data_IF_673283012253
#
_entry.id   IF_673283012253
#
_cell.length_a   1.000
_cell.length_b   1.000
_cell.length_c   1.000
_cell.angle_alpha   90.00
_cell.angle_beta   90.00
_cell.angle_gamma   90.00
#
_symmetry.space_group_name_H-M   'P 1'
#
loop_
_entity.id
_entity.type
_entity.pdbx_description
1 polymer ?
2 polymer ?
3 water ?
#
# COMPACT_ATOMS: atom_id res chain seq x y z
N UNK A 9 -14.25 -1.92 4.24
CA UNK A 9 -14.39 -0.75 3.38
C UNK A 9 -15.72 -0.70 2.57
N UNK A 10 -16.20 0.51 2.31
CA UNK A 10 -17.50 0.82 1.71
C UNK A 10 -17.29 1.31 0.27
N UNK A 11 -17.96 0.71 -0.73
CA UNK A 11 -17.78 1.18 -2.11
C UNK A 11 -18.29 2.57 -2.29
N UNK A 12 -17.57 3.40 -3.05
CA UNK A 12 -17.98 4.77 -3.35
C UNK A 12 -18.96 4.83 -4.52
N UNK A 13 -19.93 5.76 -4.43
CA UNK A 13 -20.83 6.09 -5.53
C UNK A 13 -20.22 7.17 -6.46
N UNK A 14 -20.88 7.42 -7.62
CA UNK A 14 -20.35 8.37 -8.60
C UNK A 14 -20.06 9.75 -7.99
N UNK A 15 -20.95 10.25 -7.14
CA UNK A 15 -20.71 11.61 -6.64
C UNK A 15 -19.66 11.78 -5.55
N UNK A 16 -19.15 10.69 -4.99
CA UNK A 16 -18.34 10.74 -3.78
C UNK A 16 -16.91 11.23 -4.08
N UNK A 17 -16.36 11.95 -3.13
CA UNK A 17 -14.96 12.37 -3.18
C UNK A 17 -14.02 11.15 -3.01
N UNK A 18 -12.95 11.18 -3.78
CA UNK A 18 -11.73 10.44 -3.46
C UNK A 18 -10.55 11.22 -3.99
N UNK A 19 -9.37 10.98 -3.45
CA UNK A 19 -8.29 11.96 -3.76
C UNK A 19 -7.80 11.94 -5.17
N UNK A 20 -7.91 10.82 -5.89
CA UNK A 20 -7.51 10.75 -7.30
C UNK A 20 -8.63 11.05 -8.31
N UNK A 21 -9.82 11.40 -7.84
CA UNK A 21 -10.90 11.77 -8.74
C UNK A 21 -10.49 12.95 -9.56
N UNK A 22 -10.54 12.85 -10.89
CA UNK A 22 -10.14 14.00 -11.71
C UNK A 22 -10.98 15.25 -11.47
N UNK A 23 -10.33 16.39 -11.67
CA UNK A 23 -10.94 17.71 -11.41
C UNK A 23 -10.48 18.78 -12.42
N UNK B 2 -4.90 18.15 4.46
CA UNK B 2 -4.71 16.64 4.39
C UNK B 2 -3.36 16.18 3.84
N UNK B 3 -2.71 15.18 4.49
CA UNK B 3 -1.49 14.58 4.00
C UNK B 3 -1.89 13.30 3.24
N UNK B 4 -1.58 13.25 1.97
CA UNK B 4 -1.92 12.09 1.15
C UNK B 4 -0.73 11.16 1.02
N UNK B 5 -0.91 9.93 1.38
CA UNK B 5 0.11 8.87 1.36
C UNK B 5 -0.30 7.79 0.44
N UNK B 6 0.43 7.54 -0.61
CA UNK B 6 0.26 6.40 -1.49
C UNK B 6 0.89 5.17 -0.85
N UNK B 7 0.25 4.04 -0.74
CA UNK B 7 0.72 2.81 -0.19
C UNK B 7 0.63 1.77 -1.27
N UNK B 8 1.67 1.11 -1.65
CA UNK B 8 1.65 0.16 -2.74
C UNK B 8 2.80 -0.82 -2.64
N UNK B 9 2.81 -1.89 -3.39
CA UNK B 9 4.01 -2.68 -3.54
C UNK B 9 3.72 -3.99 -4.22
N UNK B 10 4.63 -4.90 -4.17
CA UNK B 10 4.51 -6.15 -4.92
C UNK B 10 4.23 -5.95 -6.38
N UNK B 11 4.94 -5.03 -6.97
CA UNK B 11 4.80 -4.78 -8.40
C UNK B 11 5.37 -5.90 -9.22
N UNK B 12 6.50 -6.40 -8.86
CA UNK B 12 7.20 -7.47 -9.59
C UNK B 12 7.37 -7.16 -11.07
N UNK B 13 7.81 -5.94 -11.33
CA UNK B 13 8.16 -5.50 -12.69
C UNK B 13 9.68 -5.67 -12.84
N UNK B 14 10.16 -6.26 -13.93
CA UNK B 14 9.47 -6.74 -15.12
C UNK B 14 9.22 -8.27 -15.09
N UNK B 15 9.59 -9.04 -14.11
CA UNK B 15 9.62 -10.51 -14.20
C UNK B 15 8.23 -11.14 -14.20
N UNK B 16 7.28 -10.61 -13.43
CA UNK B 16 5.92 -11.15 -13.36
C UNK B 16 4.92 -10.33 -14.10
N UNK B 17 5.11 -9.00 -14.14
CA UNK B 17 4.27 -8.05 -14.79
C UNK B 17 5.13 -7.00 -15.48
N UNK B 18 4.61 -6.40 -16.55
CA UNK B 18 5.43 -5.40 -17.22
C UNK B 18 5.11 -3.97 -16.88
N UNK B 19 3.91 -3.67 -16.38
CA UNK B 19 3.55 -2.32 -15.96
C UNK B 19 2.34 -2.37 -15.04
N UNK B 20 2.11 -1.26 -14.37
CA UNK B 20 0.79 -1.00 -13.76
C UNK B 20 -0.33 -0.98 -14.81
N UNK B 21 -1.56 -1.33 -14.39
CA UNK B 21 -2.73 -1.15 -15.27
C UNK B 21 -2.79 0.26 -15.81
N UNK B 22 -3.17 0.34 -17.10
CA UNK B 22 -3.32 1.64 -17.72
C UNK B 22 -4.26 2.59 -16.98
N UNK B 23 -5.37 2.06 -16.46
CA UNK B 23 -6.29 2.93 -15.72
C UNK B 23 -5.75 3.43 -14.39
N UNK B 24 -4.82 2.65 -13.78
CA UNK B 24 -4.12 3.18 -12.61
C UNK B 24 -3.14 4.28 -12.96
N UNK B 25 -2.37 4.07 -14.04
CA UNK B 25 -1.46 5.12 -14.44
C UNK B 25 -2.17 6.44 -14.77
N UNK B 26 -3.39 6.38 -15.34
CA UNK B 26 -4.11 7.64 -15.61
C UNK B 26 -4.49 8.41 -14.37
N UNK B 27 -4.79 7.70 -13.28
CA UNK B 27 -5.15 8.32 -12.03
C UNK B 27 -3.93 8.82 -11.25
N UNK B 28 -2.83 8.11 -11.35
CA UNK B 28 -1.62 8.45 -10.55
C UNK B 28 -0.80 9.48 -11.30
N UNK B 29 -1.05 10.73 -10.95
CA UNK B 29 -0.42 11.84 -11.64
C UNK B 29 0.42 12.59 -10.64
N UNK B 30 1.48 13.24 -11.11
CA UNK B 30 2.28 14.09 -10.22
C UNK B 30 1.47 15.16 -9.50
N UNK B 31 2.06 15.70 -8.43
CA UNK B 31 1.54 16.88 -7.77
C UNK B 31 0.46 16.70 -6.74
N UNK B 32 -0.04 15.49 -6.53
CA UNK B 32 -1.08 15.27 -5.56
C UNK B 32 -0.58 14.57 -4.27
N UNK B 33 0.27 13.55 -4.45
CA UNK B 33 0.73 12.72 -3.35
C UNK B 33 1.88 13.36 -2.58
N UNK B 34 1.83 13.33 -1.25
CA UNK B 34 2.92 13.88 -0.44
C UNK B 34 3.99 12.86 -0.05
N UNK B 35 3.63 11.62 0.24
CA UNK B 35 4.56 10.58 0.68
C UNK B 35 4.19 9.27 0.00
N UNK B 36 5.12 8.41 -0.31
CA UNK B 36 4.90 7.09 -0.81
C UNK B 36 5.50 6.11 0.19
N UNK B 37 4.76 5.17 0.66
CA UNK B 37 5.17 4.05 1.49
C UNK B 37 5.04 2.77 0.67
N UNK B 38 6.14 2.12 0.31
CA UNK B 38 6.14 1.00 -0.58
C UNK B 38 6.57 -0.28 0.14
N UNK B 39 5.85 -1.32 0.11
CA UNK B 39 6.14 -2.55 0.77
C UNK B 39 7.29 -3.29 0.11
N UNK B 40 7.78 -2.86 -1.08
CA UNK B 40 8.89 -3.51 -1.73
C UNK B 40 8.49 -4.48 -2.85
N UNK B 41 9.39 -5.26 -3.33
CA UNK B 41 9.32 -6.02 -4.57
C UNK B 41 8.97 -5.14 -5.76
N UNK B 42 9.65 -4.06 -5.93
CA UNK B 42 9.74 -3.33 -7.19
C UNK B 42 10.58 -4.32 -7.97
N UNK B 43 11.54 -4.82 -7.30
CA UNK B 43 12.55 -5.56 -7.97
C UNK B 43 13.42 -4.52 -8.68
N UNK B 44 13.04 -3.49 -9.52
CA UNK B 44 14.11 -2.75 -10.23
C UNK B 44 13.96 -1.25 -10.22
N UNK B 45 15.07 -0.55 -10.56
CA UNK B 45 15.11 0.89 -10.56
C UNK B 45 14.08 1.57 -11.47
N UNK B 46 13.62 0.86 -12.48
CA UNK B 46 12.55 1.36 -13.33
C UNK B 46 11.41 1.83 -12.50
N UNK B 47 10.97 0.97 -11.55
CA UNK B 47 9.82 1.32 -10.74
C UNK B 47 10.09 2.34 -9.67
N UNK B 48 11.28 2.31 -9.11
CA UNK B 48 11.66 3.35 -8.18
C UNK B 48 11.61 4.71 -8.83
N UNK B 49 12.22 4.76 -10.02
CA UNK B 49 12.16 5.99 -10.80
C UNK B 49 10.74 6.48 -11.06
N UNK B 50 9.85 5.54 -11.38
CA UNK B 50 8.44 5.92 -11.52
C UNK B 50 7.85 6.51 -10.26
N UNK B 51 8.11 5.91 -9.12
CA UNK B 51 7.53 6.46 -7.92
C UNK B 51 7.99 7.86 -7.65
N UNK B 52 9.26 8.11 -7.92
CA UNK B 52 9.77 9.46 -7.75
C UNK B 52 9.13 10.51 -8.66
N UNK B 53 8.51 10.11 -9.77
CA UNK B 53 7.76 11.07 -10.55
C UNK B 53 6.50 11.49 -9.83
N UNK B 54 5.98 10.62 -8.97
CA UNK B 54 4.75 10.86 -8.30
C UNK B 54 4.88 11.71 -7.06
N UNK B 55 5.95 11.48 -6.31
CA UNK B 55 6.29 12.26 -5.11
C UNK B 55 7.81 12.18 -4.88
N UNK B 56 8.35 13.23 -4.26
CA UNK B 56 9.75 13.21 -3.84
C UNK B 56 10.03 12.28 -2.68
N UNK B 57 9.10 12.20 -1.71
CA UNK B 57 9.38 11.48 -0.48
C UNK B 57 8.96 10.05 -0.59
N UNK B 58 9.84 9.19 -1.01
CA UNK B 58 9.56 7.79 -1.30
C UNK B 58 10.27 6.91 -0.30
N UNK B 59 9.54 6.06 0.38
CA UNK B 59 10.07 5.09 1.36
C UNK B 59 9.83 3.70 0.90
N UNK B 60 10.83 2.90 0.72
CA UNK B 60 10.71 1.52 0.33
C UNK B 60 11.30 0.62 1.38
N UNK B 61 10.75 -0.49 1.65
CA UNK B 61 11.37 -1.55 2.44
C UNK B 61 11.68 -2.74 1.58
N UNK B 62 12.62 -3.59 1.98
CA UNK B 62 13.14 -4.65 1.13
C UNK B 62 12.23 -5.81 1.00
N UNK B 63 11.86 -6.14 -0.23
CA UNK B 63 11.19 -7.35 -0.56
C UNK B 63 12.12 -8.49 -0.78
N UNK B 64 11.56 -9.71 -0.80
CA UNK B 64 12.38 -10.91 -1.02
C UNK B 64 12.90 -11.07 -2.46
N UNK B 65 12.41 -10.30 -3.44
CA UNK B 65 12.86 -10.33 -4.80
C UNK B 65 13.46 -8.98 -5.27
N UNK B 66 13.63 -8.01 -4.42
CA UNK B 66 14.25 -6.74 -4.77
C UNK B 66 15.70 -6.90 -5.14
N UNK B 67 16.12 -6.32 -6.24
CA UNK B 67 17.52 -6.23 -6.60
C UNK B 67 18.30 -5.30 -5.73
N UNK B 68 17.70 -4.25 -5.25
CA UNK B 68 18.35 -3.23 -4.45
C UNK B 68 18.41 -3.67 -3.01
N UNK B 69 19.63 -4.00 -2.56
CA UNK B 69 19.87 -4.46 -1.22
C UNK B 69 20.04 -3.35 -0.22
N UNK B 70 20.02 -2.11 -0.68
CA UNK B 70 20.12 -0.98 0.27
C UNK B 70 18.85 -0.68 1.03
N UNK B 71 17.72 -1.15 0.51
CA UNK B 71 16.44 -0.90 1.20
C UNK B 71 16.43 -1.51 2.58
N UNK B 72 15.93 -0.79 3.58
CA UNK B 72 15.87 -1.35 4.92
C UNK B 72 14.83 -2.45 5.02
N UNK B 73 15.00 -3.38 5.89
CA UNK B 73 14.09 -4.46 6.09
C UNK B 73 12.75 -3.95 6.61
N UNK B 74 12.77 -2.96 7.46
CA UNK B 74 11.56 -2.35 7.98
C UNK B 74 11.80 -0.89 8.28
N UNK B 75 10.74 -0.15 8.47
CA UNK B 75 10.83 1.26 8.76
C UNK B 75 9.68 1.66 9.68
N UNK B 76 9.89 2.66 10.53
CA UNK B 76 8.84 3.29 11.27
C UNK B 76 8.90 4.77 10.99
N UNK B 77 7.78 5.39 10.61
CA UNK B 77 7.67 6.78 10.27
C UNK B 77 6.49 7.39 11.00
N UNK B 78 6.50 8.70 11.15
CA UNK B 78 5.38 9.46 11.67
C UNK B 78 4.77 10.34 10.58
N UNK B 79 3.43 10.25 10.33
CA UNK B 79 2.71 11.14 9.44
C UNK B 79 1.49 11.62 10.19
N UNK B 80 1.35 12.92 10.25
CA UNK B 80 0.39 13.51 11.17
C UNK B 80 0.66 13.08 12.57
N UNK B 81 -0.37 12.63 13.29
CA UNK B 81 -0.27 12.06 14.65
C UNK B 81 -0.02 10.54 14.69
N UNK B 82 0.16 9.86 13.56
CA UNK B 82 0.21 8.42 13.49
C UNK B 82 1.65 7.94 13.38
N UNK B 83 1.99 6.99 14.15
CA UNK B 83 3.21 6.22 14.03
C UNK B 83 2.91 5.02 13.14
N UNK B 84 3.60 4.87 12.00
CA UNK B 84 3.27 3.88 11.00
C UNK B 84 4.43 2.91 10.82
N UNK B 85 4.24 1.65 10.89
CA UNK B 85 5.25 0.67 10.59
C UNK B 85 5.13 0.04 9.19
N UNK B 86 6.22 -0.23 8.55
CA UNK B 86 6.28 -0.75 7.17
C UNK B 86 7.20 -1.93 7.05
N UNK B 87 6.73 -3.04 6.56
CA UNK B 87 7.56 -4.24 6.35
C UNK B 87 7.02 -5.00 5.18
N UNK B 88 7.81 -5.69 4.44
CA UNK B 88 7.29 -6.45 3.30
C UNK B 88 6.42 -7.61 3.73
N UNK B 89 6.79 -8.33 4.76
CA UNK B 89 5.94 -9.37 5.31
C UNK B 89 6.13 -10.80 4.82
N UNK B 90 7.21 -11.10 4.07
CA UNK B 90 7.67 -12.51 3.88
C UNK B 90 8.29 -13.06 5.15
N UNK B 91 8.65 -12.18 6.08
CA UNK B 91 9.06 -12.58 7.43
C UNK B 91 7.88 -13.13 8.27
N UNK B 92 6.64 -12.82 7.92
CA UNK B 92 5.46 -13.39 8.60
C UNK B 92 5.29 -14.85 8.21
N UNK B 93 5.34 -15.74 9.21
CA UNK B 93 5.13 -17.17 9.04
C UNK B 93 4.02 -17.61 9.98
N UNK B 94 2.99 -18.34 9.52
CA UNK B 94 2.62 -18.58 8.11
C UNK B 94 2.15 -17.28 7.47
N UNK B 95 2.12 -17.24 6.14
CA UNK B 95 1.94 -15.99 5.42
C UNK B 95 0.59 -15.31 5.74
N UNK B 96 0.63 -14.00 6.06
CA UNK B 96 -0.56 -13.24 6.42
C UNK B 96 -1.27 -13.60 7.72
N UNK B 97 -0.65 -14.41 8.58
CA UNK B 97 -1.26 -14.82 9.84
C UNK B 97 -1.58 -13.60 10.71
N UNK B 98 -2.86 -13.44 11.11
CA UNK B 98 -3.30 -12.33 11.95
C UNK B 98 -2.56 -12.27 13.27
N UNK B 99 -2.34 -13.41 13.90
CA UNK B 99 -1.55 -13.42 15.12
C UNK B 99 -0.14 -12.92 14.84
N UNK B 100 0.45 -13.31 13.71
CA UNK B 100 1.75 -12.79 13.35
C UNK B 100 1.74 -11.28 13.12
N UNK B 101 0.70 -10.74 12.48
CA UNK B 101 0.63 -9.31 12.30
C UNK B 101 0.45 -8.56 13.61
N UNK B 102 -0.44 -9.04 14.49
CA UNK B 102 -0.58 -8.42 15.79
C UNK B 102 0.72 -8.49 16.56
N UNK B 103 1.48 -9.58 16.40
CA UNK B 103 2.79 -9.64 17.04
C UNK B 103 3.76 -8.58 16.50
N UNK B 104 3.82 -8.38 15.17
CA UNK B 104 4.62 -7.28 14.61
C UNK B 104 4.15 -5.92 15.08
N UNK B 105 2.86 -5.71 15.19
CA UNK B 105 2.39 -4.43 15.71
C UNK B 105 2.95 -4.15 17.08
N UNK B 106 2.90 -5.17 17.95
CA UNK B 106 3.46 -5.05 19.31
C UNK B 106 4.94 -4.79 19.32
N UNK B 107 5.67 -5.53 18.51
CA UNK B 107 7.12 -5.37 18.40
C UNK B 107 7.48 -3.98 17.86
N UNK B 108 6.71 -3.44 16.88
CA UNK B 108 7.03 -2.09 16.39
C UNK B 108 6.41 -0.95 17.20
N UNK B 109 5.36 -1.25 18.01
CA UNK B 109 4.65 -0.24 18.74
C UNK B 109 4.06 0.89 17.89
N UNK B 110 3.34 0.48 16.83
CA UNK B 110 2.78 1.41 15.82
C UNK B 110 1.26 1.55 15.91
N UNK B 111 0.75 2.70 15.50
CA UNK B 111 -0.71 2.89 15.31
C UNK B 111 -1.24 2.16 14.06
N UNK B 112 -0.46 2.18 12.97
CA UNK B 112 -0.80 1.58 11.67
C UNK B 112 0.30 0.66 11.27
N UNK B 113 0.06 -0.60 10.93
CA UNK B 113 1.04 -1.49 10.38
C UNK B 113 0.73 -1.75 8.89
N UNK B 114 1.66 -1.44 8.01
CA UNK B 114 1.57 -1.70 6.55
C UNK B 114 2.43 -2.89 6.21
N UNK B 115 1.93 -3.90 5.56
CA UNK B 115 2.65 -5.05 5.10
C UNK B 115 2.13 -5.57 3.77
N UNK B 116 2.90 -6.34 3.07
CA UNK B 116 2.60 -6.86 1.76
C UNK B 116 2.64 -8.39 1.69
N UNK B 117 3.32 -8.86 0.70
CA UNK B 117 3.66 -10.26 0.45
C UNK B 117 2.52 -11.16 0.00
N UNK B 118 1.34 -11.01 0.55
CA UNK B 118 0.20 -11.88 0.18
C UNK B 118 -0.45 -11.54 -1.18
N UNK B 119 -0.24 -10.32 -1.65
CA UNK B 119 -0.90 -9.80 -2.82
C UNK B 119 -2.44 -9.73 -2.71
N UNK B 120 -2.96 -9.69 -1.46
CA UNK B 120 -4.37 -9.52 -1.23
C UNK B 120 -4.55 -8.26 -0.38
N UNK B 121 -5.32 -7.34 -0.85
CA UNK B 121 -5.68 -6.17 -0.10
C UNK B 121 -6.38 -6.50 1.21
N UNK B 122 -5.99 -5.80 2.31
CA UNK B 122 -6.76 -5.80 3.56
C UNK B 122 -6.66 -4.39 4.15
N UNK B 123 -7.73 -3.90 4.78
CA UNK B 123 -7.68 -2.66 5.58
C UNK B 123 -8.67 -2.86 6.69
N UNK B 124 -8.21 -3.03 7.94
CA UNK B 124 -9.07 -3.36 9.08
C UNK B 124 -8.46 -2.93 10.42
N UNK B 125 -9.34 -2.77 11.41
CA UNK B 125 -8.96 -2.37 12.77
C UNK B 125 -9.07 -3.56 13.70
N UNK B 126 -8.01 -3.87 14.41
CA UNK B 126 -8.01 -4.97 15.35
C UNK B 126 -7.37 -4.47 16.62
N UNK B 127 -8.03 -4.68 17.75
CA UNK B 127 -7.54 -4.21 19.04
C UNK B 127 -7.12 -2.75 19.03
N UNK B 128 -7.94 -1.92 18.36
CA UNK B 128 -7.73 -0.48 18.18
C UNK B 128 -6.49 -0.04 17.44
N UNK B 129 -5.86 -0.96 16.73
CA UNK B 129 -4.76 -0.65 15.81
C UNK B 129 -5.23 -0.90 14.37
N UNK B 130 -4.66 -0.18 13.39
CA UNK B 130 -5.07 -0.30 11.98
C UNK B 130 -4.04 -1.09 11.20
N UNK B 131 -4.48 -2.04 10.39
CA UNK B 131 -3.66 -2.88 9.60
C UNK B 131 -4.00 -2.70 8.12
N UNK B 132 -3.02 -2.42 7.27
CA UNK B 132 -3.18 -2.21 5.84
C UNK B 132 -2.28 -3.13 5.10
N UNK B 133 -2.79 -3.82 4.10
CA UNK B 133 -2.00 -4.47 3.06
C UNK B 133 -2.51 -3.97 1.72
N UNK B 134 -1.74 -3.27 0.89
CA UNK B 134 -2.24 -2.68 -0.34
C UNK B 134 -2.45 -3.69 -1.43
N UNK B 135 -2.13 -4.91 -1.22
CA UNK B 135 -2.10 -5.82 -2.32
C UNK B 135 -0.94 -5.56 -3.25
N UNK B 136 -1.01 -6.15 -4.48
CA UNK B 136 -0.07 -5.94 -5.56
C UNK B 136 -0.57 -4.94 -6.54
N UNK B 137 0.08 -3.80 -6.79
CA UNK B 137 -0.42 -2.80 -7.67
C UNK B 137 -0.49 -3.28 -9.10
N UNK B 138 0.23 -4.27 -9.48
CA UNK B 138 0.16 -4.83 -10.85
C UNK B 138 -0.70 -6.08 -10.95
N UNK B 139 -1.23 -6.64 -9.89
CA UNK B 139 -1.88 -7.94 -9.92
C UNK B 139 -0.91 -9.09 -10.21
N UNK B 140 0.35 -8.97 -9.77
CA UNK B 140 1.31 -10.07 -9.94
C UNK B 140 0.87 -11.32 -9.24
N UNK B 141 1.18 -12.48 -9.88
CA UNK B 141 0.93 -13.74 -9.23
C UNK B 141 1.70 -13.86 -7.95
N UNK B 142 1.13 -14.57 -6.99
CA UNK B 142 1.80 -14.82 -5.73
C UNK B 142 2.28 -16.27 -5.67
N UNK B 143 2.85 -16.62 -4.52
CA UNK B 143 3.38 -17.99 -4.44
C UNK B 143 2.31 -19.08 -4.57
N UNK B 144 1.02 -18.74 -4.52
CA UNK B 144 -0.08 -19.71 -4.49
C UNK B 144 -1.07 -19.58 -5.62
N UNK B 145 -1.18 -18.42 -6.25
CA UNK B 145 -2.38 -18.08 -7.01
C UNK B 145 -2.07 -17.05 -8.08
N UNK B 146 -2.87 -17.05 -9.12
CA UNK B 146 -2.68 -16.12 -10.23
C UNK B 146 -3.88 -15.19 -10.51
N UNK B 147 -5.06 -15.45 -9.93
CA UNK B 147 -6.22 -14.54 -10.03
C UNK B 147 -6.17 -13.31 -9.10
N UNK B 148 -5.10 -12.56 -9.20
CA UNK B 148 -4.84 -11.47 -8.27
C UNK B 148 -5.42 -10.16 -8.82
N UNK B 149 -6.18 -9.45 -8.00
CA UNK B 149 -6.77 -8.16 -8.36
C UNK B 149 -5.76 -7.04 -8.20
N UNK B 150 -5.39 -6.31 -9.18
CA UNK B 150 -4.49 -5.14 -8.98
C UNK B 150 -5.10 -4.19 -8.02
N UNK B 151 -4.31 -3.65 -7.08
CA UNK B 151 -4.76 -2.69 -6.08
C UNK B 151 -3.67 -1.86 -5.45
N UNK B 152 -4.09 -0.78 -4.91
CA UNK B 152 -3.23 0.09 -4.08
C UNK B 152 -4.10 0.86 -3.15
N UNK B 153 -3.57 1.56 -2.16
CA UNK B 153 -4.24 2.30 -1.17
C UNK B 153 -3.74 3.74 -1.12
N UNK B 154 -4.59 4.66 -0.84
CA UNK B 154 -4.21 6.02 -0.57
C UNK B 154 -4.78 6.42 0.78
N UNK B 155 -3.91 6.71 1.77
CA UNK B 155 -4.34 7.17 3.08
C UNK B 155 -4.40 8.69 3.09
N UNK B 156 -5.50 9.25 3.49
CA UNK B 156 -5.66 10.69 3.63
C UNK B 156 -5.64 10.97 5.13
N UNK B 157 -4.52 11.52 5.62
CA UNK B 157 -4.30 11.72 7.03
C UNK B 157 -4.49 13.16 7.41
N UNK B 158 -5.32 13.36 8.40
CA UNK B 158 -5.36 14.69 9.01
C UNK B 158 -5.49 14.49 10.50
N UNK B 159 -4.51 15.02 11.23
CA UNK B 159 -4.55 14.91 12.68
C UNK B 159 -4.74 13.49 13.20
N UNK B 160 -5.85 13.23 13.89
CA UNK B 160 -6.21 11.93 14.48
C UNK B 160 -7.01 11.02 13.58
N UNK B 161 -7.25 11.43 12.34
CA UNK B 161 -8.14 10.68 11.50
C UNK B 161 -7.39 10.24 10.25
N UNK B 162 -7.57 8.99 9.88
CA UNK B 162 -7.13 8.51 8.56
C UNK B 162 -8.32 7.97 7.79
N UNK B 163 -8.50 8.49 6.63
CA UNK B 163 -9.44 7.93 5.65
C UNK B 163 -8.62 7.15 4.61
N UNK B 164 -8.86 5.87 4.48
CA UNK B 164 -8.10 4.99 3.58
C UNK B 164 -8.97 4.72 2.35
N UNK B 165 -8.49 5.07 1.19
CA UNK B 165 -9.15 4.80 -0.05
C UNK B 165 -8.45 3.62 -0.70
N UNK B 166 -9.20 2.62 -1.13
CA UNK B 166 -8.67 1.41 -1.74
C UNK B 166 -9.04 1.43 -3.20
N UNK B 167 -8.11 1.37 -4.11
CA UNK B 167 -8.30 1.33 -5.54
C UNK B 167 -8.03 -0.05 -6.06
N UNK B 168 -8.98 -0.62 -6.79
CA UNK B 168 -8.88 -1.94 -7.37
C UNK B 168 -9.23 -1.93 -8.84
N UNK B 169 -8.52 -2.69 -9.64
CA UNK B 169 -8.92 -2.88 -11.04
C UNK B 169 -9.67 -4.16 -11.14
N UNK B 170 -11.02 -4.02 -11.34
CA UNK B 170 -11.90 -5.20 -11.26
C UNK B 170 -13.05 -4.98 -12.25
N UNK B 171 -13.37 -6.03 -13.00
CA UNK B 171 -14.36 -5.89 -14.09
C UNK B 171 -13.96 -4.87 -15.13
N UNK B 172 -12.65 -4.73 -15.42
CA UNK B 172 -11.96 -3.79 -16.33
C UNK B 172 -12.00 -2.30 -15.92
N UNK B 173 -12.52 -1.99 -14.77
CA UNK B 173 -12.74 -0.64 -14.31
C UNK B 173 -12.06 -0.43 -12.96
N UNK B 174 -11.84 0.81 -12.61
CA UNK B 174 -11.34 1.17 -11.28
C UNK B 174 -12.51 1.26 -10.32
N UNK B 175 -12.50 0.44 -9.29
CA UNK B 175 -13.41 0.47 -8.20
C UNK B 175 -12.74 1.11 -7.00
N UNK B 176 -13.39 2.04 -6.33
CA UNK B 176 -12.87 2.72 -5.11
C UNK B 176 -13.71 2.37 -3.90
N UNK B 177 -13.09 2.06 -2.76
CA UNK B 177 -13.75 1.81 -1.51
C UNK B 177 -13.12 2.70 -0.41
N UNK B 178 -13.82 2.95 0.64
CA UNK B 178 -13.39 3.88 1.70
C UNK B 178 -13.54 3.26 3.04
N UNK B 179 -12.52 3.42 3.89
CA UNK B 179 -12.62 3.01 5.28
C UNK B 179 -12.00 4.08 6.13
N UNK B 180 -12.47 4.24 7.33
CA UNK B 180 -11.98 5.26 8.25
C UNK B 180 -11.49 4.65 9.52
N UNK B 181 -10.38 5.20 10.01
CA UNK B 181 -9.79 4.82 11.29
C UNK B 181 -9.51 6.10 12.09
N UNK B 182 -9.87 6.10 13.38
CA UNK B 182 -9.49 7.18 14.30
C UNK B 182 -8.51 6.66 15.34
N UNK B 183 -7.43 7.40 15.57
CA UNK B 183 -6.54 7.09 16.69
C UNK B 183 -7.35 7.20 17.99
N UNK B 184 -7.23 6.24 18.93
CA UNK B 184 -7.93 6.30 20.23
C UNK B 184 -7.67 7.57 21.04
#
# INVERSE_FOLDING_TARGET
>A
EFASCRLEAVPLEFGDYHPLKPI
>B
GHMLVLVLGDLHIPHRCNSLPAKFKKLLVPGKIQHILCTGNLCTKESYDYLKTLAGDVHIVRGDFDENLNYPEQKVVTVGQFKIGLIHGHQVIPWGDMASLALLQRQFDVDILISGHTHKFEAFEHENKFYINPGSATGAYNALETNIIPSFVLMDIQASTVVTYVYQLIGDDVKVERIEYKKP
#
